data_IF_546163700438
#
_entry.id   IF_546163700438
#
_cell.length_a   1.000
_cell.length_b   1.000
_cell.length_c   1.000
_cell.angle_alpha   90.00
_cell.angle_beta   90.00
_cell.angle_gamma   90.00
#
_symmetry.space_group_name_H-M   'P 1'
#
loop_
_entity.id
_entity.type
_entity.pdbx_description
1 polymer ?
#
# COMPACT_ATOMS: atom_id res chain seq x y z
N UNK A 1 30.37 9.28 15.12
CA UNK A 1 28.97 9.16 15.54
C UNK A 1 29.39 7.42 15.12
N UNK A 2 29.33 6.79 16.26
CA UNK A 2 29.10 4.99 16.73
C UNK A 2 27.79 4.95 16.15
N UNK A 3 27.51 4.57 15.00
CA UNK A 3 26.42 4.23 14.61
C UNK A 3 25.57 3.02 15.32
N UNK A 4 25.18 2.94 16.68
CA UNK A 4 24.45 1.78 17.52
C UNK A 4 23.78 1.21 17.00
N UNK A 5 23.73 0.12 15.80
CA UNK A 5 23.18 -0.57 15.03
C UNK A 5 22.11 -1.42 15.96
N UNK A 6 22.20 -1.67 17.16
CA UNK A 6 21.12 -2.34 18.18
C UNK A 6 19.92 -0.87 18.60
N UNK A 7 20.12 0.20 18.35
CA UNK A 7 18.81 1.36 18.24
C UNK A 7 17.58 1.36 16.72
N UNK A 8 18.67 1.28 16.03
CA UNK A 8 17.88 0.81 14.27
C UNK A 8 17.34 -0.52 14.17
N UNK A 9 17.63 -1.37 15.27
CA UNK A 9 16.74 -2.84 14.91
C UNK A 9 15.56 -2.83 15.78
N UNK A 10 15.76 -2.02 16.71
CA UNK A 10 14.82 -1.80 17.86
C UNK A 10 13.61 -0.55 17.23
N UNK A 11 13.73 -0.29 16.27
CA UNK A 11 12.49 0.60 15.84
C UNK A 11 11.33 -0.11 15.18
N UNK A 12 10.25 0.81 16.10
CA UNK A 12 9.22 -0.11 15.60
C UNK A 12 8.46 0.14 14.47
N UNK A 13 7.93 -0.55 13.40
CA UNK A 13 7.64 -0.19 12.09
C UNK A 13 5.73 -0.53 12.33
N UNK A 14 5.22 -0.01 11.76
CA UNK A 14 4.10 0.11 11.20
C UNK A 14 3.19 -1.20 10.53
N UNK A 15 3.18 -2.28 10.33
CA UNK A 15 2.67 -3.08 8.95
C UNK A 15 1.32 -3.31 9.25
N UNK A 16 0.79 -2.76 8.13
CA UNK A 16 -0.74 -3.08 7.51
C UNK A 16 -0.90 -4.23 6.83
N UNK A 17 -2.00 -5.06 7.04
CA UNK A 17 -2.45 -6.01 6.39
C UNK A 17 -3.40 -5.83 5.50
N UNK A 18 -3.82 -5.59 4.21
CA UNK A 18 -4.91 -4.97 3.55
C UNK A 18 -5.64 -6.65 3.20
N UNK A 19 -7.03 -6.30 3.68
CA UNK A 19 -7.70 -7.30 3.29
C UNK A 19 -8.20 -7.31 1.57
N UNK A 20 -8.73 -6.09 1.13
CA UNK A 20 -8.39 -5.68 -0.32
C UNK A 20 -9.05 -4.05 -0.78
N UNK A 21 -8.54 -4.02 -1.63
CA UNK A 21 -9.08 -2.30 -2.46
C UNK A 21 -9.58 -2.72 -3.45
N UNK A 22 -10.59 -1.00 -3.53
CA UNK A 22 -11.67 -0.80 -4.26
C UNK A 22 -11.33 0.70 -4.79
N UNK A 23 -11.34 1.31 -6.02
CA UNK A 23 -11.68 2.21 -6.48
C UNK A 23 -13.34 2.84 -6.44
N UNK A 24 -13.64 3.67 -5.86
CA UNK A 24 -15.09 3.95 -5.99
C UNK A 24 -14.96 5.66 -6.21
N UNK A 25 -16.65 6.07 -6.88
CA UNK A 25 -16.60 7.20 -7.10
C UNK A 25 -16.53 8.61 -5.48
N UNK A 26 -15.99 9.18 -5.54
CA UNK A 26 -16.24 10.26 -4.18
C UNK A 26 -17.87 10.22 -3.87
N UNK A 27 -18.27 10.68 -5.04
CA UNK A 27 -19.88 10.77 -5.01
C UNK A 27 -20.75 9.54 -4.11
N UNK A 28 -19.97 8.34 -4.19
CA UNK A 28 -20.98 7.11 -3.73
C UNK A 28 -20.21 7.05 -2.20
N UNK A 29 -19.09 6.82 -1.86
CA UNK A 29 -18.50 7.13 -0.90
C UNK A 29 -19.47 8.43 0.41
N UNK A 30 -19.54 9.51 -0.13
CA UNK A 30 -20.01 10.26 0.72
C UNK A 30 -21.69 10.10 0.99
N UNK A 31 -22.29 8.94 0.30
CA UNK A 31 -23.88 8.65 0.49
C UNK A 31 -23.71 7.63 1.37
N UNK A 32 -22.66 6.70 2.09
CA UNK A 32 -22.55 5.86 2.92
C UNK A 32 -23.14 6.40 4.22
N UNK A 33 -23.71 5.20 4.63
CA UNK A 33 -24.68 5.39 5.88
C UNK A 33 -24.64 4.16 7.08
N UNK A 34 -24.69 4.25 8.12
CA UNK A 34 -24.35 3.10 8.90
C UNK A 34 -25.39 1.58 8.63
N UNK A 35 -25.40 0.60 8.35
CA UNK A 35 -25.61 -0.23 7.59
C UNK A 35 -25.55 -0.28 5.75
N UNK A 36 -24.50 0.43 5.40
CA UNK A 36 -24.58 0.05 3.94
C UNK A 36 -23.03 -1.21 3.78
N UNK A 37 -23.31 -1.47 2.49
CA UNK A 37 -23.01 -2.61 2.73
C UNK A 37 -21.64 -2.82 1.24
N UNK A 38 -20.98 -2.83 1.13
CA UNK A 38 -19.75 -2.58 -0.16
C UNK A 38 -18.73 -3.92 -0.29
N UNK A 39 -18.78 -4.19 -1.44
CA UNK A 39 -18.19 -5.29 -2.00
C UNK A 39 -16.52 -5.27 -2.05
N UNK A 40 -15.64 -5.78 -2.03
CA UNK A 40 -14.83 -5.75 -1.97
C UNK A 40 -14.27 -7.10 -3.32
N UNK A 41 -13.31 -6.80 -4.54
CA UNK A 41 -13.34 -7.51 -5.35
C UNK A 41 -12.01 -8.49 -5.16
N UNK A 42 -11.65 -8.76 -3.68
CA UNK A 42 -10.87 -9.52 -3.65
C UNK A 42 -11.35 -11.08 -2.83
N UNK A 43 -11.09 -12.30 -3.46
CA UNK A 43 -11.81 -13.58 -2.28
C UNK A 43 -11.49 -13.79 -1.18
N UNK A 44 -11.99 -14.27 -0.47
CA UNK A 44 -11.87 -14.91 1.07
C UNK A 44 -10.62 -15.50 1.17
N UNK A 45 -10.52 -16.36 0.56
CA UNK A 45 -9.65 -17.17 -0.17
C UNK A 45 -8.17 -17.00 -0.45
N UNK A 46 -7.46 -16.03 -0.74
CA UNK A 46 -6.63 -15.34 -1.73
C UNK A 46 -5.77 -15.00 -0.43
N UNK A 47 -4.44 -14.70 -0.54
CA UNK A 47 -3.47 -14.34 0.31
C UNK A 47 -3.78 -12.57 0.13
N UNK A 48 -3.59 -12.25 1.42
CA UNK A 48 -3.64 -10.70 1.56
C UNK A 48 -1.96 -10.36 1.64
N UNK A 49 -2.27 -8.87 1.19
CA UNK A 49 -1.29 -8.03 1.10
C UNK A 49 -0.51 -7.62 2.52
N UNK A 50 0.51 -7.67 2.71
CA UNK A 50 1.41 -7.59 3.71
C UNK A 50 2.34 -5.85 3.27
N UNK A 51 1.77 -5.05 4.09
CA UNK A 51 2.39 -3.76 3.46
C UNK A 51 3.21 -2.91 5.04
N UNK A 52 4.33 -2.32 4.56
CA UNK A 52 5.14 -1.22 5.39
C UNK A 52 4.57 0.22 4.05
N UNK A 53 4.56 1.01 4.60
CA UNK A 53 4.29 2.44 3.72
C UNK A 53 3.87 2.33 3.07
N UNK A 54 2.73 1.76 2.71
CA UNK A 54 1.47 1.49 1.07
C UNK A 54 2.58 0.79 0.55
N UNK A 55 3.34 0.14 0.78
CA UNK A 55 4.15 -0.75 -0.56
C UNK A 55 3.56 -2.37 0.21
N UNK A 56 3.44 -3.02 -0.78
CA UNK A 56 3.57 -4.86 -0.21
C UNK A 56 5.02 -4.89 -0.55
N UNK A 57 5.08 -5.92 1.08
CA UNK A 57 6.35 -6.66 1.17
C UNK A 57 6.47 -7.95 0.97
N UNK A 58 5.44 -8.54 0.75
CA UNK A 58 5.35 -10.04 1.42
C UNK A 58 3.64 -10.20 1.15
N UNK A 59 3.05 -11.37 1.43
CA UNK A 59 1.75 -12.12 1.21
C UNK A 59 1.97 -13.06 2.80
N UNK A 60 0.23 -13.07 2.33
CA UNK A 60 0.03 -14.13 4.04
C UNK A 60 -1.40 -14.46 4.12
N UNK A 61 -1.82 -15.63 4.50
CA UNK A 61 -3.27 -15.58 4.91
C UNK A 61 -3.51 -15.49 6.07
N UNK A 62 -5.32 -15.13 6.99
CA UNK A 62 -5.54 -15.22 7.57
C UNK A 62 -5.87 -16.42 8.41
N UNK A 63 -5.42 -16.62 9.17
CA UNK A 63 -5.61 -18.05 10.15
C UNK A 63 -6.19 -17.76 11.48
N UNK A 64 -6.98 -18.54 11.99
CA UNK A 64 -7.84 -18.73 13.29
C UNK A 64 -6.71 -19.40 13.85
N UNK A 65 -6.66 -19.52 15.08
CA UNK A 65 -5.79 -20.18 16.49
C UNK A 65 -6.82 -20.23 17.40
N UNK A 66 -7.55 -21.10 17.76
CA UNK A 66 -8.49 -21.17 19.01
C UNK A 66 -9.59 -19.94 18.70
N UNK A 67 -9.45 -18.78 20.00
CA UNK A 67 -9.94 -17.46 19.42
C UNK A 67 -9.19 -16.66 19.16
N UNK A 68 -7.49 -17.03 18.71
CA UNK A 68 -7.05 -15.31 18.33
C UNK A 68 -7.19 -15.32 16.94
N UNK A 69 -7.37 -14.44 16.34
CA UNK A 69 -6.58 -14.17 14.62
C UNK A 69 -5.58 -14.07 14.59
N UNK A 70 -4.88 -14.59 13.56
CA UNK A 70 -3.01 -13.98 13.45
C UNK A 70 -3.69 -14.19 11.23
N UNK A 71 -2.34 -13.63 10.96
CA UNK A 71 -1.48 -13.28 9.99
C UNK A 71 -0.48 -14.61 9.76
N UNK A 72 -0.94 -15.54 9.21
CA UNK A 72 0.24 -16.44 8.47
C UNK A 72 1.02 -15.88 7.13
N UNK A 73 2.04 -15.88 7.40
CA UNK A 73 3.58 -15.39 6.58
C UNK A 73 3.80 -16.43 5.34
N UNK A 74 3.03 -16.37 4.07
CA UNK A 74 3.31 -17.36 2.46
C UNK A 74 4.84 -16.69 2.12
N UNK A 75 4.64 -15.78 2.13
CA UNK A 75 5.78 -15.22 1.50
C UNK A 75 6.24 -13.58 2.04
N UNK A 76 7.59 -13.28 1.90
CA UNK A 76 8.36 -12.34 2.23
C UNK A 76 9.46 -11.73 1.54
N UNK A 77 9.27 -10.89 0.69
CA UNK A 77 10.51 -10.26 0.06
C UNK A 77 11.73 -10.40 1.11
N UNK A 78 12.69 -9.62 0.02
CA UNK A 78 14.00 -9.77 0.39
C UNK A 78 13.89 -8.94 1.70
N UNK A 79 15.25 -8.56 2.34
CA UNK A 79 15.95 -8.01 3.16
C UNK A 79 15.66 -6.21 2.90
N UNK A 80 16.57 -6.23 1.56
CA UNK A 80 16.74 -4.83 1.36
C UNK A 80 15.74 -4.63 0.42
N UNK A 81 14.55 -4.73 -0.05
CA UNK A 81 13.11 -4.61 -0.19
C UNK A 81 12.32 -4.54 0.92
N UNK A 82 12.46 -5.08 1.43
CA UNK A 82 12.02 -4.30 3.34
C UNK A 82 12.39 -3.48 3.88
N UNK A 83 13.69 -3.47 3.71
CA UNK A 83 14.75 -1.99 4.02
C UNK A 83 14.07 -0.69 3.52
N UNK A 84 13.80 -0.78 2.00
CA UNK A 84 13.74 0.23 0.82
C UNK A 84 12.02 1.44 1.32
N UNK A 85 11.22 -0.16 1.69
CA UNK A 85 9.84 -0.25 1.71
C UNK A 85 9.41 0.91 2.71
N UNK A 86 10.74 0.51 4.13
CA UNK A 86 10.72 1.36 5.64
C UNK A 86 11.32 2.48 5.39
N UNK A 87 12.00 3.32 4.14
CA UNK A 87 12.32 4.39 3.65
C UNK A 87 11.23 5.40 3.51
N UNK A 88 11.95 6.43 2.64
CA UNK A 88 10.50 7.61 2.17
C UNK A 88 10.29 6.91 0.64
N UNK A 89 8.96 7.13 1.01
CA UNK A 89 7.57 6.67 -0.44
C UNK A 89 8.12 7.85 -1.39
N UNK A 90 8.52 7.68 -2.63
CA UNK A 90 8.65 8.37 -3.80
C UNK A 90 7.79 9.16 -3.53
N UNK A 91 7.40 10.19 -4.07
CA UNK A 91 5.42 11.11 -4.55
C UNK A 91 5.15 9.99 -5.37
N UNK A 92 3.86 9.39 -4.97
CA UNK A 92 3.30 8.89 -6.26
C UNK A 92 2.18 9.60 -6.97
N UNK A 93 2.90 9.77 -7.68
CA UNK A 93 1.88 10.53 -8.99
C UNK A 93 0.78 9.97 -9.40
N UNK A 94 -0.04 10.07 -8.36
CA UNK A 94 -1.67 9.61 -8.51
C UNK A 94 -1.70 10.34 -9.04
N UNK A 95 -1.87 11.59 -9.81
CA UNK A 95 -2.48 12.60 -11.19
C UNK A 95 -2.11 11.70 -12.71
N UNK A 96 -2.31 10.77 -12.70
CA UNK A 96 -2.84 9.96 -14.21
C UNK A 96 -4.04 10.95 -14.45
N UNK A 97 -3.64 11.94 -15.26
CA UNK A 97 -4.72 12.47 -16.35
C UNK A 97 -5.40 11.56 -17.26
N UNK A 98 -6.61 12.07 -17.82
CA UNK A 98 -7.26 10.54 -18.52
C UNK A 98 -6.19 10.58 -20.03
N UNK A 99 -5.64 10.91 -20.31
CA UNK A 99 -4.48 11.30 -21.66
C UNK A 99 -3.03 10.96 -20.98
N UNK A 100 -3.12 10.00 -20.30
CA UNK A 100 -1.90 8.99 -19.57
C UNK A 100 -0.72 9.75 -19.52
N UNK A 101 -0.66 11.13 -19.26
CA UNK A 101 0.75 11.83 -19.14
C UNK A 101 0.83 11.92 -17.84
N UNK A 102 2.34 12.08 -17.59
CA UNK A 102 2.77 12.03 -16.04
C UNK A 102 2.71 13.96 -16.30
N UNK A 103 2.90 14.37 -15.02
CA UNK A 103 2.94 16.12 -14.75
C UNK A 103 4.45 16.39 -15.07
N UNK A 104 5.12 15.61 -14.88
CA UNK A 104 6.71 15.80 -15.55
C UNK A 104 6.82 16.11 -16.72
N UNK A 105 5.96 14.76 -17.90
CA UNK A 105 5.50 14.77 -19.49
C UNK A 105 5.18 16.26 -19.47
N UNK A 106 4.14 16.79 -19.07
CA UNK A 106 3.01 18.06 -19.06
C UNK A 106 3.96 19.34 -19.14
N UNK A 107 4.56 19.62 -18.02
CA UNK A 107 6.25 20.24 -17.51
C UNK A 107 6.65 20.42 -18.57
N UNK A 108 7.58 19.30 -18.96
CA UNK A 108 7.90 19.46 -20.50
C UNK A 108 7.36 19.82 -22.10
N UNK A 109 6.49 19.36 -21.78
CA UNK A 109 5.61 19.84 -23.08
C UNK A 109 5.40 21.50 -23.31
N UNK A 110 5.06 22.07 -22.31
CA UNK A 110 4.63 23.50 -21.72
C UNK A 110 5.72 23.88 -22.09
N UNK A 111 7.01 23.68 -21.81
CA UNK A 111 8.19 24.40 -21.65
C UNK A 111 8.97 24.17 -23.45
N UNK A 112 8.68 22.75 -23.74
CA UNK A 112 8.67 22.93 -25.20
C UNK A 112 7.96 23.87 -26.15
N UNK A 113 6.71 23.84 -25.78
CA UNK A 113 6.14 24.94 -26.41
C UNK A 113 5.36 24.12 -27.75
N UNK A 114 5.05 23.04 -27.24
CA UNK A 114 4.03 22.13 -28.44
C UNK A 114 2.98 21.99 -27.70
N UNK A 115 1.88 22.73 -28.16
CA UNK A 115 0.27 22.56 -27.71
C UNK A 115 -0.13 23.25 -29.08
#
# INVERSE_FOLDING_TARGET
MKTDLKSILALEVPLVVVLGERTIALRDVISWVPGSIFEIPKSAEEDLDIRINDRAIGLGSAVKIGENFGIRVNYIGNPKQRILAMGEQPPQDDFVDESGMSADEIAMALLEGQL
#
